data_IF_369265522686
#
_entry.id   IF_369265522686
#
_cell.length_a   1.000
_cell.length_b   1.000
_cell.length_c   1.000
_cell.angle_alpha   90.00
_cell.angle_beta   90.00
_cell.angle_gamma   90.00
#
_symmetry.space_group_name_H-M   'P 1'
#
loop_
_entity.id
_entity.type
_entity.pdbx_description
1 polymer ?
#
# COMPACT_ATOMS: atom_id res chain seq x y z
N UNK A 1 -19.53 3.96 -13.83
CA UNK A 1 -18.68 3.68 -12.47
C UNK A 1 -19.66 4.48 -11.74
N UNK A 2 -20.48 3.62 -11.02
CA UNK A 2 -21.42 5.06 -9.86
C UNK A 2 -20.84 5.69 -9.35
N UNK A 3 -21.36 6.88 -8.53
CA UNK A 3 -21.19 7.78 -7.86
C UNK A 3 -21.41 7.06 -5.90
N UNK A 4 -21.76 5.69 -6.16
CA UNK A 4 -22.34 4.92 -4.88
C UNK A 4 -20.79 4.18 -4.34
N UNK A 5 -19.90 4.06 -5.56
CA UNK A 5 -19.00 3.19 -5.80
C UNK A 5 -17.26 3.66 -4.68
N UNK A 6 -17.27 5.64 -5.17
CA UNK A 6 -16.16 6.37 -4.51
C UNK A 6 -17.28 6.28 -3.32
N UNK A 7 -18.41 6.46 -2.59
CA UNK A 7 -18.72 7.13 -1.20
C UNK A 7 -18.67 5.64 -0.50
N UNK A 8 -18.73 4.22 -0.87
CA UNK A 8 -18.53 3.31 -0.49
C UNK A 8 -16.96 3.12 0.04
N UNK A 9 -16.08 3.66 -1.02
CA UNK A 9 -14.80 3.56 -0.87
C UNK A 9 -14.22 4.48 0.25
N UNK A 10 -14.87 6.04 0.36
CA UNK A 10 -14.89 6.95 1.23
C UNK A 10 -15.05 6.42 2.31
N UNK A 11 -16.31 5.90 2.53
CA UNK A 11 -16.74 5.32 4.11
C UNK A 11 -15.92 4.05 4.69
N UNK A 12 -15.58 3.08 3.82
CA UNK A 12 -14.63 2.14 4.24
C UNK A 12 -13.22 2.88 4.47
N UNK A 13 -13.00 3.57 3.60
CA UNK A 13 -11.62 4.26 4.08
C UNK A 13 -11.91 5.03 5.82
N UNK A 14 -13.14 5.12 6.44
CA UNK A 14 -13.27 5.91 7.92
C UNK A 14 -13.27 4.90 8.81
N UNK A 15 -14.18 4.19 8.78
CA UNK A 15 -14.20 3.19 9.56
C UNK A 15 -13.46 2.08 10.31
N UNK A 16 -13.00 1.43 8.79
CA UNK A 16 -11.75 0.45 8.94
C UNK A 16 -10.57 0.97 8.71
N UNK A 17 -10.14 2.12 8.84
CA UNK A 17 -8.87 2.63 8.77
C UNK A 17 -7.58 2.43 9.29
N UNK A 18 -8.17 1.83 10.33
CA UNK A 18 -7.23 1.45 11.16
C UNK A 18 -6.41 -0.12 11.03
N UNK A 19 -7.63 -0.95 10.52
CA UNK A 19 -7.60 -1.91 10.02
C UNK A 19 -6.41 -2.31 9.07
N UNK A 20 -7.18 -1.49 7.92
CA UNK A 20 -6.81 -1.57 6.77
C UNK A 20 -5.19 -1.17 6.80
N UNK A 21 -5.18 0.15 7.96
CA UNK A 21 -3.63 0.43 8.04
C UNK A 21 -2.61 -0.75 8.88
N UNK A 22 -2.93 -1.28 9.38
CA UNK A 22 -2.25 -2.52 10.42
C UNK A 22 -2.35 -3.73 9.01
N UNK A 23 -3.12 -4.09 8.67
CA UNK A 23 -2.99 -5.05 7.47
C UNK A 23 -1.61 -4.51 6.03
N UNK A 24 -2.05 -3.09 6.32
CA UNK A 24 -1.05 -2.30 5.05
C UNK A 24 0.25 -2.92 5.79
N UNK A 25 0.67 -2.23 7.24
CA UNK A 25 2.20 -2.47 7.83
C UNK A 25 2.22 -4.19 7.87
N UNK A 26 1.41 -4.99 8.09
CA UNK A 26 1.69 -6.47 8.06
C UNK A 26 2.41 -6.76 6.50
N UNK A 27 1.20 -6.61 5.61
CA UNK A 27 1.89 -6.72 4.17
C UNK A 27 3.69 -5.82 3.33
N UNK A 28 3.14 -4.88 4.27
CA UNK A 28 4.66 -4.01 3.89
C UNK A 28 5.99 -4.65 4.68
N UNK A 29 5.52 -5.25 5.50
CA UNK A 29 6.73 -6.11 6.70
C UNK A 29 7.15 -7.38 5.83
N UNK A 30 6.25 -8.08 5.18
CA UNK A 30 6.51 -8.89 4.24
C UNK A 30 7.00 -8.84 3.50
N UNK A 31 6.85 -7.53 2.63
CA UNK A 31 7.88 -7.09 1.44
C UNK A 31 9.31 -6.77 1.86
N UNK A 32 9.43 -6.35 3.28
CA UNK A 32 10.70 -5.62 3.58
C UNK A 32 11.94 -6.98 4.13
N UNK A 33 11.14 -7.88 4.12
CA UNK A 33 12.00 -9.24 4.24
C UNK A 33 12.27 -10.18 2.71
N UNK A 34 11.04 -9.86 1.91
CA UNK A 34 11.27 -10.29 0.77
C UNK A 34 12.47 -9.51 -0.03
N UNK A 35 12.38 -7.76 0.04
CA UNK A 35 13.62 -6.96 -0.47
C UNK A 35 15.06 -7.21 0.08
N UNK A 36 15.16 -7.79 1.72
CA UNK A 36 16.43 -7.87 2.17
C UNK A 36 17.03 -8.47 1.46
N UNK A 37 18.34 -8.00 1.04
CA UNK A 37 19.97 -8.20 0.35
C UNK A 37 19.48 -8.19 -1.20
N UNK A 38 18.28 -7.58 -1.27
CA UNK A 38 17.98 -7.16 -2.70
C UNK A 38 17.93 -6.06 -3.41
N UNK A 39 17.92 -5.52 -4.02
CA UNK A 39 17.86 -3.96 -4.68
C UNK A 39 16.79 -3.61 -5.27
N UNK A 40 15.81 -4.62 -5.83
CA UNK A 40 14.52 -4.92 -5.93
C UNK A 40 13.83 -5.68 -5.52
N UNK A 41 12.93 -6.20 -5.77
CA UNK A 41 11.83 -6.98 -4.98
C UNK A 41 12.24 -7.99 -6.11
N UNK A 42 12.52 -8.36 -7.19
CA UNK A 42 12.99 -9.49 -8.62
C UNK A 42 14.47 -9.38 -8.72
N UNK A 43 15.05 -8.63 -7.73
CA UNK A 43 16.95 -8.64 -7.73
C UNK A 43 17.29 -7.03 -8.45
N UNK A 44 17.68 -7.41 -9.79
CA UNK A 44 18.40 -6.80 -9.90
C UNK A 44 18.01 -5.15 -11.30
N UNK A 45 16.46 -5.56 -11.20
CA UNK A 45 16.00 -5.02 -12.07
C UNK A 45 14.60 -4.02 -11.49
N UNK A 46 14.01 -3.13 -12.03
CA UNK A 46 12.78 -2.53 -11.26
C UNK A 46 11.67 -3.46 -11.89
N UNK A 47 10.51 -4.11 -10.81
CA UNK A 47 9.69 -5.09 -11.48
C UNK A 47 8.28 -4.51 -11.06
N UNK A 48 6.96 -4.83 -11.74
CA UNK A 48 5.79 -4.61 -11.60
C UNK A 48 5.74 -4.30 -9.78
N UNK A 49 6.10 -5.08 -8.89
CA UNK A 49 5.58 -5.34 -7.70
C UNK A 49 7.21 -4.02 -6.90
N UNK A 50 8.12 -3.35 -7.54
CA UNK A 50 8.67 -2.26 -7.19
C UNK A 50 7.66 -0.85 -7.40
N UNK A 51 7.08 -1.07 -8.57
CA UNK A 51 6.08 0.08 -9.22
C UNK A 51 4.76 0.39 -8.16
N UNK A 52 4.02 -1.09 -8.11
CA UNK A 52 3.01 -1.12 -7.23
C UNK A 52 3.24 -0.45 -5.57
N UNK A 53 4.58 -0.98 -5.18
CA UNK A 53 5.10 -0.90 -3.66
C UNK A 53 5.29 0.63 -3.70
N UNK A 54 5.81 1.54 -4.65
CA UNK A 54 5.93 2.53 -4.89
C UNK A 54 4.90 3.61 -4.75
N UNK A 55 4.28 3.54 -5.57
CA UNK A 55 2.99 3.61 -6.03
C UNK A 55 2.05 3.95 -4.50
N UNK A 56 2.13 3.22 -3.43
CA UNK A 56 1.43 2.84 -2.29
C UNK A 56 2.24 3.18 -1.48
N UNK A 57 3.32 3.47 -1.39
CA UNK A 57 3.83 3.97 -0.42
C UNK A 57 3.62 6.01 -0.44
N UNK A 58 3.69 6.32 -1.92
CA UNK A 58 3.40 7.54 -1.97
C UNK A 58 2.14 8.38 -1.22
N UNK A 59 1.03 7.07 -1.59
CA UNK A 59 -0.49 7.30 -1.44
C UNK A 59 -0.24 6.99 0.20
N UNK A 60 0.37 6.45 0.88
CA UNK A 60 0.56 5.89 2.52
C UNK A 60 0.58 7.63 2.89
N UNK A 61 1.87 8.25 2.70
CA UNK A 61 2.26 9.36 3.45
C UNK A 61 0.73 10.10 3.19
N UNK A 62 -0.03 10.70 2.06
CA UNK A 62 -1.39 11.03 1.57
C UNK A 62 -2.28 11.01 2.81
N UNK A 63 -2.49 9.84 3.16
CA UNK A 63 -3.34 9.24 3.84
C UNK A 63 -3.24 8.78 5.71
N UNK A 64 -2.11 8.92 6.05
CA UNK A 64 -1.73 8.86 7.03
C UNK A 64 -1.30 10.11 8.03
N UNK A 65 -0.87 11.05 7.32
CA UNK A 65 -0.81 12.38 7.79
C UNK A 65 -1.75 12.70 8.22
N UNK A 66 -2.47 12.84 9.46
CA UNK A 66 -3.25 13.57 10.82
C UNK A 66 -2.63 13.97 11.65
#
# INVERSE_FOLDING_TARGET
MCLETLQNVYYCYGEDKEKLIEEAKEMLRTLESELKGKRFFGGEGIGFLDIAANFIAFWVGAFLNK
#
